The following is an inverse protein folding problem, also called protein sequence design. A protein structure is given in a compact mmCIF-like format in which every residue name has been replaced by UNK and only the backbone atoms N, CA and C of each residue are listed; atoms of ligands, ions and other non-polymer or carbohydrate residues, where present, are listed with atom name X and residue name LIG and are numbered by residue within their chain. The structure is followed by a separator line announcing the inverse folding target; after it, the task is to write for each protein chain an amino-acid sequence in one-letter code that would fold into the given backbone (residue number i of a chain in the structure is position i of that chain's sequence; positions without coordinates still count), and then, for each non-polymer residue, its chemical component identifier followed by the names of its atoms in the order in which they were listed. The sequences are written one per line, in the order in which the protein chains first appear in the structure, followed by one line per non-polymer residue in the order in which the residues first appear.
data_IF_474491152033
#
_entry.id   IF_474491152033
#
_cell.length_a   1.000
_cell.length_b   1.000
_cell.length_c   1.000
_cell.angle_alpha   90.00
_cell.angle_beta   90.00
_cell.angle_gamma   90.00
#
_symmetry.space_group_name_H-M   'P 1'
#
loop_
_entity.id
_entity.type
_entity.pdbx_description
1 polymer ?
#
# COMPACT_ATOMS: atom_id res chain seq x y z
N UNK A 1 -0.74 -30.83 4.07
CA UNK A 1 -0.43 -31.20 2.57
C UNK A 1 -1.55 -31.39 1.76
N UNK A 2 -1.96 -30.31 1.18
CA UNK A 2 -3.20 -30.08 0.19
C UNK A 2 -2.93 -28.83 -0.65
N UNK A 3 -1.59 -28.63 -0.74
CA UNK A 3 -1.47 -27.33 -1.67
C UNK A 3 -0.90 -27.56 -3.36
N UNK A 4 -0.97 -29.00 -3.63
CA UNK A 4 -0.16 -29.28 -5.23
C UNK A 4 -1.46 -29.06 -6.03
N UNK A 5 -2.44 -29.32 -5.93
CA UNK A 5 -4.25 -29.46 -6.45
C UNK A 5 -4.54 -28.13 -7.27
N UNK A 6 -4.24 -27.22 -6.43
CA UNK A 6 -4.62 -26.05 -6.39
C UNK A 6 -3.81 -24.93 -7.88
N UNK A 7 -2.53 -25.36 -6.85
CA UNK A 7 -1.17 -24.74 -8.08
C UNK A 7 -1.23 -25.70 -9.40
N UNK A 8 -1.87 -26.64 -9.54
CA UNK A 8 -1.50 -27.38 -10.61
C UNK A 8 -3.10 -26.96 -11.55
N UNK A 9 -4.19 -26.76 -10.84
CA UNK A 9 -5.39 -26.37 -11.44
C UNK A 9 -5.43 -24.77 -12.44
N UNK A 10 -4.45 -24.06 -11.54
CA UNK A 10 -4.21 -22.58 -12.00
C UNK A 10 -3.57 -22.72 -13.19
N UNK A 11 -2.32 -23.78 -13.32
CA UNK A 11 -1.74 -23.63 -14.22
C UNK A 11 -2.52 -24.50 -15.70
N UNK A 12 -3.31 -25.66 -15.68
CA UNK A 12 -4.48 -26.01 -16.40
C UNK A 12 -5.01 -24.90 -16.93
N UNK A 13 -5.66 -24.11 -16.15
CA UNK A 13 -6.20 -23.02 -16.40
C UNK A 13 -5.72 -21.55 -17.38
N UNK A 14 -4.44 -21.37 -16.91
CA UNK A 14 -3.50 -20.49 -17.49
C UNK A 14 -3.04 -21.23 -19.12
N UNK A 15 -3.22 -22.45 -19.24
CA UNK A 15 -2.87 -22.91 -20.57
C UNK A 15 -3.54 -22.50 -21.77
N UNK A 16 -4.88 -22.33 -21.41
CA UNK A 16 -5.96 -21.80 -22.12
C UNK A 16 -5.74 -20.75 -22.61
N UNK A 17 -4.74 -19.55 -21.87
CA UNK A 17 -4.48 -18.46 -22.21
C UNK A 17 -3.00 -18.60 -22.52
N UNK A 18 -2.52 -18.37 -23.40
CA UNK A 18 -0.94 -18.50 -23.57
C UNK A 18 -0.62 -16.82 -23.64
N UNK A 19 -1.05 -15.98 -23.92
CA UNK A 19 -0.97 -14.97 -24.20
C UNK A 19 -0.61 -14.28 -22.34
N UNK A 20 -1.92 -14.72 -21.35
CA UNK A 20 -1.87 -14.40 -20.31
C UNK A 20 -1.07 -14.93 -19.25
N UNK A 21 -0.31 -16.15 -19.83
CA UNK A 21 0.33 -17.35 -19.26
C UNK A 21 1.80 -16.43 -20.00
N UNK A 22 2.21 -15.75 -20.57
CA UNK A 22 3.56 -14.98 -20.63
C UNK A 22 3.99 -13.82 -19.56
N UNK A 23 2.76 -13.47 -19.55
CA UNK A 23 2.69 -11.79 -18.54
C UNK A 23 2.81 -12.81 -17.02
N UNK A 24 2.08 -13.38 -16.87
CA UNK A 24 2.35 -13.78 -15.51
C UNK A 24 3.27 -14.07 -15.09
N UNK A 25 3.70 -14.92 -16.04
CA UNK A 25 5.23 -16.12 -15.36
C UNK A 25 6.43 -15.02 -15.59
N UNK A 26 6.48 -14.04 -16.84
CA UNK A 26 7.12 -12.51 -16.74
C UNK A 26 7.16 -12.10 -15.45
N UNK A 27 6.28 -11.64 -14.75
CA UNK A 27 5.69 -11.05 -13.48
C UNK A 27 6.61 -11.78 -12.22
N UNK A 28 6.08 -12.93 -12.24
CA UNK A 28 6.56 -14.04 -11.68
C UNK A 28 7.89 -13.97 -11.35
N UNK A 29 8.42 -14.24 -12.60
CA UNK A 29 10.50 -14.15 -12.75
C UNK A 29 10.88 -12.73 -12.23
N UNK A 30 10.51 -12.19 -12.83
CA UNK A 30 11.10 -10.28 -12.30
C UNK A 30 10.84 -10.67 -11.18
N UNK A 31 9.79 -10.56 -9.99
CA UNK A 31 9.61 -10.70 -8.73
C UNK A 31 10.38 -11.45 -7.87
N UNK A 32 10.53 -13.01 -8.38
CA UNK A 32 11.67 -13.52 -7.75
C UNK A 32 13.00 -13.33 -8.39
N UNK A 33 13.74 -12.65 -9.13
CA UNK A 33 14.40 -11.86 -9.38
C UNK A 33 14.87 -10.73 -8.64
N UNK A 34 13.93 -10.38 -7.97
CA UNK A 34 13.84 -9.15 -7.18
C UNK A 34 14.44 -7.38 -8.13
N UNK A 35 13.80 -7.75 -9.34
CA UNK A 35 14.63 -6.68 -10.63
C UNK A 35 13.08 -5.53 -10.22
N UNK A 36 12.13 -5.55 -9.71
CA UNK A 36 11.07 -4.94 -9.49
C UNK A 36 11.46 -4.61 -8.38
N UNK A 37 11.78 -2.79 -7.68
CA UNK A 37 11.87 -2.77 -7.13
C UNK A 37 10.85 -1.38 -6.19
N UNK A 38 10.30 -1.48 -5.02
CA UNK A 38 9.82 -1.01 -4.52
C UNK A 38 8.22 -1.01 -4.99
N UNK A 39 7.40 -0.73 -4.01
CA UNK A 39 5.93 -0.41 -3.97
C UNK A 39 5.30 -0.15 -5.14
N UNK A 40 5.63 1.30 -5.79
CA UNK A 40 5.01 1.27 -6.97
C UNK A 40 5.11 1.16 -8.09
N UNK A 41 6.24 0.79 -8.21
CA UNK A 41 6.29 -0.11 -9.55
C UNK A 41 5.54 -1.51 -9.57
N UNK A 42 6.05 -2.11 -8.28
CA UNK A 42 5.35 -3.55 -7.97
C UNK A 42 4.00 -3.45 -7.80
N UNK A 43 2.92 -2.77 -7.57
CA UNK A 43 1.70 -2.06 -7.65
C UNK A 43 1.25 -2.19 -9.28
N UNK A 44 1.90 -1.06 -9.71
CA UNK A 44 1.72 -0.91 -11.08
C UNK A 44 1.55 -1.98 -12.26
N UNK A 45 2.70 -2.83 -11.95
CA UNK A 45 2.86 -4.21 -13.02
C UNK A 45 1.49 -4.81 -12.52
N UNK A 46 1.56 -5.08 -11.44
CA UNK A 46 0.24 -6.26 -10.71
C UNK A 46 -0.76 -5.75 -11.15
N UNK A 47 -0.76 -4.22 -10.82
CA UNK A 47 -2.76 -4.61 -11.11
C UNK A 47 -2.67 -4.22 -13.15
N UNK A 48 -2.02 -3.97 -13.70
CA UNK A 48 -1.90 -4.13 -15.11
C UNK A 48 -1.69 -5.42 -15.68
N UNK A 49 -1.15 -6.55 -15.10
CA UNK A 49 -1.18 -7.98 -14.95
C UNK A 49 -2.48 -8.32 -14.78
N UNK A 50 -3.36 -7.73 -13.27
CA UNK A 50 -4.45 -7.91 -13.43
C UNK A 50 -5.72 -7.73 -14.33
N UNK A 51 -5.30 -6.48 -14.50
CA UNK A 51 -6.18 -5.72 -15.81
C UNK A 51 -6.59 -6.83 -17.11
N UNK A 52 -5.23 -6.96 -17.49
CA UNK A 52 -5.59 -7.65 -18.80
C UNK A 52 -5.61 -9.05 -18.63
N UNK A 53 -5.84 -9.98 -17.17
CA UNK A 53 -6.15 -11.17 -17.54
C UNK A 53 -7.76 -11.04 -17.13
N UNK A 54 -8.23 -9.86 -16.81
CA UNK A 54 -9.79 -9.81 -16.49
C UNK A 54 -10.70 -9.11 -17.93
N UNK A 55 -9.69 -8.32 -19.05
CA UNK A 55 -10.53 -8.12 -20.43
C UNK A 55 -10.10 -9.26 -21.15
N UNK A 56 -8.99 -10.23 -20.90
CA UNK A 56 -8.78 -11.13 -21.89
C UNK A 56 -9.89 -12.63 -21.65
N UNK A 57 -9.80 -13.08 -19.86
CA UNK A 57 -10.68 -14.25 -19.60
C UNK A 57 -12.32 -13.84 -19.96
N UNK A 58 -12.90 -14.64 -20.60
CA UNK A 58 -14.60 -15.08 -20.44
C UNK A 58 -14.66 -15.61 -19.15
N UNK A 59 -15.48 -14.73 -18.60
CA UNK A 59 -16.54 -15.31 -17.62
C UNK A 59 -17.96 -14.80 -17.13
N UNK A 60 -18.61 -16.12 -16.60
CA UNK A 60 -20.04 -15.07 -16.61
C UNK A 60 -20.45 -15.15 -15.05
N UNK A 61 -19.72 -15.36 -14.11
CA UNK A 61 -20.22 -15.35 -12.76
C UNK A 61 -18.73 -15.10 -12.06
N UNK A 62 -19.33 -13.76 -11.01
CA UNK A 62 -17.94 -13.23 -10.22
C UNK A 62 -17.20 -14.37 -9.48
N UNK A 63 -17.91 -15.05 -8.79
CA UNK A 63 -17.80 -16.53 -8.26
C UNK A 63 -16.37 -17.17 -8.82
N UNK A 64 -16.88 -17.11 -10.02
CA UNK A 64 -15.25 -17.99 -11.03
C UNK A 64 -13.90 -17.33 -10.66
N UNK A 65 -14.62 -15.94 -11.80
CA UNK A 65 -13.17 -14.85 -11.57
C UNK A 65 -12.58 -14.69 -9.93
N UNK A 66 -13.56 -14.52 -9.23
CA UNK A 66 -12.98 -14.12 -7.70
C UNK A 66 -11.89 -15.04 -7.22
N UNK A 67 -12.28 -16.45 -7.22
CA UNK A 67 -10.86 -17.92 -6.92
C UNK A 67 -10.05 -17.49 -8.12
N UNK A 68 -10.17 -17.40 -9.35
CA UNK A 68 -8.98 -17.33 -10.21
C UNK A 68 -8.25 -15.97 -10.02
N UNK A 69 -8.88 -15.23 -9.69
CA UNK A 69 -7.54 -14.17 -9.11
C UNK A 69 -7.22 -14.47 -7.52
N UNK A 70 -8.05 -15.00 -6.68
CA UNK A 70 -7.56 -15.19 -5.49
C UNK A 70 -6.36 -16.27 -5.54
N UNK A 71 -6.45 -16.98 -6.50
CA UNK A 71 -4.91 -17.80 -7.19
C UNK A 71 -4.04 -17.39 -7.17
N UNK A 72 -3.93 -16.54 -8.24
CA UNK A 72 -2.96 -15.96 -8.69
C UNK A 72 -2.65 -14.90 -7.79
N UNK A 73 -3.29 -14.45 -7.05
CA UNK A 73 -2.66 -13.47 -5.83
C UNK A 73 -1.90 -14.36 -4.96
N UNK A 74 -2.35 -15.23 -4.61
CA UNK A 74 -2.03 -16.09 -4.15
C UNK A 74 -0.10 -16.87 -4.44
N UNK A 75 -0.22 -17.00 -5.67
CA UNK A 75 0.79 -17.28 -6.22
C UNK A 75 2.28 -16.35 -6.59
N UNK A 76 1.67 -14.81 -6.69
CA UNK A 76 1.94 -14.32 -6.58
C UNK A 76 2.77 -13.50 -5.06
N UNK A 77 2.02 -13.51 -4.55
CA UNK A 77 2.63 -13.09 -3.00
C UNK A 77 3.45 -13.71 -2.36
N UNK A 78 3.35 -15.30 -2.89
CA UNK A 78 4.58 -16.46 -2.70
C UNK A 78 5.69 -16.16 -3.11
N UNK A 79 5.64 -15.55 -4.33
CA UNK A 79 7.01 -14.81 -5.39
C UNK A 79 7.83 -13.64 -4.10
N UNK A 80 6.88 -12.62 -3.75
CA UNK A 80 7.56 -12.14 -2.95
C UNK A 80 6.73 -12.24 -1.81
N UNK A 81 6.90 -12.35 -0.50
CA UNK A 81 6.64 -12.42 0.55
C UNK A 81 6.51 -11.20 1.24
N UNK A 82 7.24 -9.93 1.47
CA UNK A 82 7.68 -9.41 1.80
C UNK A 82 7.26 -7.76 1.18
N UNK A 83 7.09 -8.22 -0.26
CA UNK A 83 6.81 -6.85 -0.65
C UNK A 83 5.31 -6.84 -0.74
N UNK A 84 4.23 -6.07 0.99
CA UNK A 84 2.95 -6.13 0.66
C UNK A 84 1.65 -5.29 -0.34
N UNK A 85 2.64 -4.93 -1.23
CA UNK A 85 1.88 -4.19 -2.24
C UNK A 85 1.06 -5.16 -2.90
N UNK A 86 1.89 -5.70 -3.60
CA UNK A 86 0.97 -7.06 -4.41
C UNK A 86 0.05 -7.62 -3.90
N UNK A 87 0.08 -8.24 -2.57
CA UNK A 87 -1.17 -8.88 -2.26
C UNK A 87 -2.02 -7.50 -1.70
N UNK A 88 -1.56 -6.15 -1.29
CA UNK A 88 -3.02 -5.52 -1.16
C UNK A 88 -3.42 -4.84 -2.82
N UNK A 89 -3.05 -4.87 -3.91
CA UNK A 89 -3.14 -4.31 -4.92
C UNK A 89 -4.40 -5.52 -5.15
N UNK A 90 -4.08 -7.25 -4.95
CA UNK A 90 -4.87 -8.34 -5.63
C UNK A 90 -5.68 -7.68 -4.94
N UNK A 91 -6.01 -7.44 -3.59
CA UNK A 91 -7.01 -7.66 -2.76
C UNK A 91 -7.92 -6.34 -2.65
N UNK A 92 -7.45 -5.40 -3.22
CA UNK A 92 -8.32 -4.26 -3.96
C UNK A 92 -9.27 -4.71 -4.87
N UNK A 93 -8.19 -5.62 -5.99
CA UNK A 93 -9.49 -5.94 -7.10
C UNK A 93 -10.08 -6.78 -6.94
N UNK A 94 -9.96 -7.73 -6.46
CA UNK A 94 -11.47 -8.42 -5.53
C UNK A 94 -12.20 -7.70 -4.76
N UNK A 95 -11.87 -6.28 -4.24
CA UNK A 95 -13.25 -5.75 -3.68
C UNK A 95 -13.71 -5.12 -4.73
N UNK A 96 -13.31 -4.96 -5.78
CA UNK A 96 -13.85 -3.97 -6.55
C UNK A 96 -14.50 -5.26 -7.20
N UNK A 97 -14.47 -6.05 -7.98
CA UNK A 97 -15.24 -6.88 -8.53
C UNK A 97 -16.63 -7.66 -7.32
N UNK A 98 -16.44 -7.52 -6.29
CA UNK A 98 -17.81 -7.66 -5.19
C UNK A 98 -18.26 -6.94 -4.84
N UNK A 99 -18.29 -5.37 -5.05
CA UNK A 99 -18.78 -4.27 -4.53
C UNK A 99 -19.74 -3.91 -6.06
N UNK A 100 -19.04 -3.99 -7.63
CA UNK A 100 -19.75 -3.70 -8.47
C UNK A 100 -20.53 -4.61 -8.77
N UNK A 101 -20.62 -6.13 -8.19
CA UNK A 101 -21.27 -7.29 -8.08
C UNK A 101 -22.34 -6.85 -7.34
N UNK A 102 -22.33 -6.60 -6.35
CA UNK A 102 -23.25 -6.01 -5.30
C UNK A 102 -24.35 -5.03 -5.95
N UNK A 103 -23.62 -3.97 -6.59
CA UNK A 103 -24.30 -2.60 -7.12
C UNK A 103 -25.21 -3.35 -8.13
N UNK A 104 -24.68 -4.24 -8.92
CA UNK A 104 -25.27 -4.23 -10.44
C UNK A 104 -26.52 -5.59 -9.54
N UNK A 105 -26.24 -6.28 -8.43
CA UNK A 105 -27.95 -6.98 -7.77
C UNK A 105 -28.72 -5.80 -7.87
N UNK A 106 -28.07 -4.80 -6.50
CA UNK A 106 -29.37 -4.02 -6.10
C UNK A 106 -29.82 -3.15 -7.46
N UNK A 107 -29.25 -2.85 -8.37
CA UNK A 107 -29.93 -2.04 -9.35
C UNK A 107 -31.01 -2.96 -10.08
N UNK A 108 -30.27 -4.17 -10.56
CA UNK A 108 -31.80 -5.25 -10.83
C UNK A 108 -32.64 -5.38 -10.21
N UNK A 109 -32.46 -5.75 -8.59
CA UNK A 109 -33.86 -5.95 -7.15
C UNK A 109 -34.45 -4.61 -7.49
N UNK A 110 -34.24 -3.29 -7.39
CA UNK A 110 -34.61 -1.99 -7.02
C UNK A 110 -35.47 -1.96 -8.83
N UNK A 111 -35.00 -2.63 -10.11
CA UNK A 111 -36.06 -2.57 -11.20
C UNK A 111 -37.32 -3.37 -10.51
N UNK A 112 -37.66 -4.00 -9.76
CA UNK A 112 -38.72 -5.09 -9.70
C UNK A 112 -39.82 -4.35 -8.81
N UNK A 113 -39.22 -3.42 -7.58
CA UNK A 113 -40.50 -2.52 -6.68
C UNK A 113 -41.06 -1.75 -7.15
N UNK A 114 -41.03 -1.10 -8.53
CA UNK A 114 -41.89 0.03 -9.02
C UNK A 114 -43.74 -0.73 -8.81
N UNK A 115 -43.95 -0.21 -7.60
CA UNK A 115 -45.33 -0.46 -7.32
C UNK A 115 -45.77 0.14 -5.82
N UNK A 116 -45.31 1.51 -5.23
CA UNK A 116 -45.74 2.09 -4.84
C UNK A 116 -45.16 3.72 -4.68
N UNK A 117 -45.91 4.62 -5.05
CA UNK A 117 -45.42 5.70 -4.65
C UNK A 117 -45.30 6.53 -2.98
N UNK A 118 -44.07 6.77 -2.63
CA UNK A 118 -44.32 7.86 -1.01
C UNK A 118 -43.41 9.14 -1.72
N UNK A 119 -44.04 9.99 -1.72
CA UNK A 119 -43.55 11.24 -1.67
C UNK A 119 -42.16 11.80 -0.47
N UNK A 120 -41.30 12.37 -0.71
CA UNK A 120 -40.28 13.04 -0.44
C UNK A 120 -39.32 14.06 -1.25
N UNK A 121 -38.68 14.91 -0.78
CA UNK A 121 -38.19 15.96 -1.76
C UNK A 121 -36.47 15.65 -1.99
N UNK A 122 -36.08 16.40 -2.99
CA UNK A 122 -34.90 15.72 -4.00
C UNK A 122 -34.20 16.69 -2.99
N UNK A 123 -33.02 15.85 -2.38
CA UNK A 123 -31.65 16.32 -1.82
C UNK A 123 -30.65 15.78 -2.70
N UNK A 124 -29.65 16.65 -3.49
CA UNK A 124 -28.51 16.48 -3.54
C UNK A 124 -27.34 15.50 -3.42
N UNK A 125 -26.59 15.11 -4.64
CA UNK A 125 -25.74 13.82 -5.22
C UNK A 125 -24.46 14.00 -3.64
N UNK A 126 -25.49 13.85 -2.74
CA UNK A 126 -24.33 13.89 -1.63
C UNK A 126 -24.94 12.59 -0.74
N UNK A 127 -24.88 11.38 -0.49
CA UNK A 127 -24.61 10.27 0.78
C UNK A 127 -24.60 8.94 0.61
N UNK A 128 -23.40 8.16 0.43
CA UNK A 128 -23.53 6.73 0.41
C UNK A 128 -23.45 6.55 1.62
N UNK A 129 -23.54 7.44 2.40
CA UNK A 129 -23.03 7.40 4.48
C UNK A 129 -24.07 6.73 5.22
N UNK A 130 -24.45 5.65 4.32
CA UNK A 130 -25.75 4.57 5.42
C UNK A 130 -25.40 3.64 5.35
N UNK A 131 -24.36 2.72 5.35
CA UNK A 131 -24.44 1.19 5.66
C UNK A 131 -24.86 1.42 7.18
N UNK A 132 -25.96 0.66 7.59
CA UNK A 132 -26.70 0.36 8.90
C UNK A 132 -25.61 -0.57 9.58
N UNK A 133 -25.40 -0.06 11.40
CA UNK A 133 -24.29 -0.80 11.65
C UNK A 133 -24.79 -2.43 11.74
N UNK A 134 -25.96 -3.03 11.27
CA UNK A 134 -26.68 -4.31 10.46
C UNK A 134 -25.26 -4.59 9.20
N UNK A 135 -25.11 -3.82 8.45
CA UNK A 135 -24.49 -4.01 7.26
C UNK A 135 -22.82 -4.28 7.46
N UNK A 136 -22.53 -3.72 8.66
CA UNK A 136 -20.91 -3.23 9.41
C UNK A 136 -21.13 -4.33 9.97
N UNK A 137 -21.57 -4.94 11.25
CA UNK A 137 -21.82 -5.72 11.89
C UNK A 137 -22.01 -7.33 11.09
N UNK A 138 -22.63 -7.13 9.71
CA UNK A 138 -22.28 -8.56 8.89
C UNK A 138 -22.25 -8.36 8.00
N UNK A 139 -21.03 -8.15 7.40
CA UNK A 139 -19.99 -8.46 6.32
C UNK A 139 -19.61 -9.23 6.16
N UNK A 140 -20.86 -9.79 5.36
CA UNK A 140 -20.80 -11.44 4.45
C UNK A 140 -22.49 -11.57 4.41
N UNK A 141 -23.74 -11.31 4.56
CA UNK A 141 -24.71 -11.37 3.86
C UNK A 141 -23.93 -12.03 2.05
N UNK A 142 -24.08 -13.37 2.10
CA UNK A 142 -23.61 -14.04 0.91
C UNK A 142 -24.78 -14.01 -0.05
N UNK A 143 -24.06 -12.43 -1.06
CA UNK A 143 -24.52 -12.16 -1.74
C UNK A 143 -24.18 -13.50 -3.22
N UNK A 144 -25.41 -14.27 -3.98
CA UNK A 144 -25.33 -14.95 -4.24
C UNK A 144 -24.47 -14.82 -5.23
N UNK A 145 -23.09 -15.27 -5.39
CA UNK A 145 -21.89 -14.60 -6.44
C UNK A 145 -21.83 -15.80 -7.93
N UNK A 146 -23.03 -16.09 -7.80
CA UNK A 146 -23.75 -17.48 -8.82
C UNK A 146 -24.67 -17.28 -9.82
N UNK A 147 -24.98 -15.92 -9.64
CA UNK A 147 -25.72 -15.29 -10.23
C UNK A 147 -25.14 -14.52 -11.76
N UNK A 148 -25.13 -14.84 -12.77
CA UNK A 148 -24.57 -13.98 -13.78
C UNK A 148 -25.47 -13.09 -14.22
N UNK A 149 -24.44 -11.56 -14.39
CA UNK A 149 -25.17 -10.68 -14.65
C UNK A 149 -24.07 -9.90 -15.95
N UNK A 150 -25.44 -9.27 -17.09
CA UNK A 150 -25.03 -9.07 -17.78
C UNK A 150 -24.16 -7.35 -17.47
N UNK A 151 -23.49 -6.95 -18.39
CA UNK A 151 -22.68 -5.69 -17.99
C UNK A 151 -21.48 -5.53 -17.10
N UNK A 152 -21.54 -6.78 -16.22
CA UNK A 152 -20.61 -6.58 -15.18
C UNK A 152 -19.05 -6.73 -15.34
N UNK A 153 -18.79 -7.27 -16.21
CA UNK A 153 -17.61 -7.04 -16.85
C UNK A 153 -17.26 -5.60 -17.12
N UNK A 154 -17.74 -5.24 -17.75
CA UNK A 154 -17.66 -3.24 -18.34
C UNK A 154 -16.99 -2.57 -16.95
N UNK A 155 -18.41 -3.00 -15.43
CA UNK A 155 -18.02 -2.23 -14.85
C UNK A 155 -16.83 -2.34 -13.75
N UNK A 156 -16.46 -3.74 -14.11
CA UNK A 156 -15.18 -4.21 -13.32
C UNK A 156 -14.18 -3.44 -13.89
N UNK A 157 -14.03 -3.56 -15.04
CA UNK A 157 -13.07 -2.89 -16.20
C UNK A 157 -13.02 -1.38 -16.26
N UNK A 158 -13.98 -0.28 -15.92
CA UNK A 158 -14.19 0.68 -15.24
C UNK A 158 -13.28 1.08 -14.00
N UNK A 159 -13.54 0.03 -13.08
CA UNK A 159 -13.63 0.08 -11.66
C UNK A 159 -11.53 0.05 -11.24
N UNK A 160 -11.59 -0.77 -12.06
CA UNK A 160 -9.96 -1.06 -12.32
C UNK A 160 -9.41 -0.08 -13.11
N UNK A 161 -9.69 0.39 -14.32
CA UNK A 161 -8.98 2.13 -14.79
C UNK A 161 -8.86 3.28 -14.06
N UNK A 162 -9.81 3.04 -12.87
CA UNK A 162 -10.05 3.62 -12.00
C UNK A 162 -8.70 3.61 -10.68
N UNK A 163 -8.68 2.25 -10.15
CA UNK A 163 -7.67 1.96 -9.71
C UNK A 163 -6.14 2.15 -10.18
N UNK A 164 -5.97 2.08 -11.71
CA UNK A 164 -4.95 2.39 -12.56
C UNK A 164 -4.39 4.28 -12.69
N UNK A 165 -5.92 4.65 -12.92
CA UNK A 165 -5.29 6.12 -12.44
C UNK A 165 -5.24 6.87 -11.35
N UNK A 166 -5.64 6.25 -10.34
CA UNK A 166 -5.35 5.98 -8.59
C UNK A 166 -3.95 5.93 -8.20
N UNK A 167 -3.53 5.08 -8.81
CA UNK A 167 -1.68 4.68 -8.51
C UNK A 167 -1.48 5.26 -9.53
N UNK A 168 -1.37 5.63 -10.78
CA UNK A 168 -0.65 6.82 -11.42
C UNK A 168 -0.35 8.27 -11.03
N UNK A 169 -1.96 9.18 -10.62
CA UNK A 169 -1.85 9.97 -9.71
C UNK A 169 -1.32 10.05 -8.18
N UNK A 170 -0.96 8.97 -7.55
CA UNK A 170 -0.65 8.85 -6.32
C UNK A 170 0.11 9.86 -5.45
N UNK A 171 1.87 10.39 -6.40
CA UNK A 171 2.49 11.11 -5.87
C UNK A 171 2.27 12.61 -5.89
N UNK A 172 1.22 12.74 -6.94
CA UNK A 172 0.84 13.97 -6.99
C UNK A 172 -0.03 14.42 -6.33
N UNK A 173 -1.33 13.92 -6.29
CA UNK A 173 -2.33 14.03 -5.22
C UNK A 173 -1.79 13.92 -3.29
N UNK A 174 -0.57 13.30 -3.23
CA UNK A 174 -0.16 13.21 -2.25
C UNK A 174 0.65 14.68 -1.86
N UNK A 175 1.43 15.07 -2.78
CA UNK A 175 1.94 16.17 -3.20
C UNK A 175 1.19 17.68 -2.91
N UNK A 176 0.34 17.26 -3.42
CA UNK A 176 -0.50 18.64 -3.25
C UNK A 176 -1.22 18.91 -2.11
N UNK A 177 -0.71 18.08 -1.23
CA UNK A 177 -1.49 18.28 0.51
C UNK A 177 -0.26 19.05 1.18
N UNK A 178 0.72 18.92 0.64
CA UNK A 178 1.84 19.44 1.39
C UNK A 178 2.08 20.79 1.87
N UNK A 179 1.63 21.72 1.27
CA UNK A 179 1.05 22.99 2.03
C UNK A 179 0.20 23.36 3.21
N UNK A 180 -0.46 22.29 3.28
CA UNK A 180 -1.09 22.16 4.81
C UNK A 180 -0.26 21.96 5.69
N UNK A 181 0.69 20.88 5.75
CA UNK A 181 1.77 20.06 6.78
C UNK A 181 2.74 21.27 7.16
N UNK A 182 3.18 21.60 6.05
CA UNK A 182 4.90 22.44 5.87
C UNK A 182 5.13 23.67 6.02
N UNK A 183 4.98 24.39 7.31
CA UNK A 183 4.86 25.93 7.10
C UNK A 183 6.59 26.62 6.94
N UNK A 184 6.54 27.60 6.83
CA UNK A 184 8.12 28.74 6.84
C UNK A 184 9.03 28.63 8.04
N UNK A 185 10.27 28.18 7.90
CA UNK A 185 11.22 28.35 8.65
C UNK A 185 10.90 26.86 9.75
N UNK A 186 10.19 26.05 9.18
CA UNK A 186 10.37 24.93 10.17
C UNK A 186 11.64 24.14 10.07
N UNK A 187 12.26 22.91 10.61
CA UNK A 187 12.87 21.97 10.64
C UNK A 187 12.58 21.08 10.82
N UNK A 188 12.52 20.07 9.48
CA UNK A 188 11.69 18.82 8.73
C UNK A 188 12.62 18.03 8.99
N UNK A 189 12.86 16.95 9.66
CA UNK A 189 13.72 15.73 9.44
C UNK A 189 13.07 14.34 8.79
N UNK A 190 13.97 13.62 7.40
CA UNK A 190 13.11 13.09 6.80
C UNK A 190 14.38 11.68 6.99
N UNK A 191 14.02 10.21 6.51
CA UNK A 191 14.61 9.29 7.06
C UNK A 191 14.97 8.11 5.36
N UNK A 192 15.69 7.99 4.93
CA UNK A 192 16.11 7.50 3.45
C UNK A 192 15.64 7.84 2.22
N UNK A 193 15.25 7.03 1.54
CA UNK A 193 14.63 7.80 0.22
C UNK A 193 13.43 7.48 0.04
N UNK A 194 12.83 8.72 -0.39
CA UNK A 194 11.08 8.66 -1.19
C UNK A 194 10.58 8.97 -1.74
N UNK A 195 9.98 8.44 -2.58
CA UNK A 195 9.63 9.47 -4.19
C UNK A 195 8.41 10.48 -3.60
N UNK A 196 7.49 9.62 -3.02
CA UNK A 196 6.40 10.41 -2.29
C UNK A 196 6.70 11.68 -1.24
N UNK A 197 7.43 11.19 -0.26
CA UNK A 197 8.27 12.18 0.55
C UNK A 197 9.22 13.32 -0.23
N UNK A 198 9.61 13.23 -1.08
CA UNK A 198 10.53 13.84 -2.49
C UNK A 198 9.44 15.25 -2.61
N UNK A 199 8.81 14.46 -3.62
CA UNK A 199 7.40 15.06 -4.28
C UNK A 199 6.80 16.31 -3.16
N UNK A 200 6.61 15.66 -1.68
CA UNK A 200 6.12 16.15 -0.90
C UNK A 200 6.37 17.31 -0.43
N UNK A 201 7.37 17.26 -0.29
CA UNK A 201 8.73 18.35 -0.09
C UNK A 201 9.03 19.44 -0.86
N UNK A 202 9.34 18.55 -1.99
CA UNK A 202 9.34 19.45 -3.16
C UNK A 202 8.35 21.13 -3.85
N UNK A 203 7.08 20.53 -3.79
CA UNK A 203 5.77 20.86 -3.76
C UNK A 203 5.26 21.92 -2.60
N UNK A 204 5.92 21.85 -0.95
CA UNK A 204 6.02 22.24 -0.40
C UNK A 204 6.66 23.40 -0.79
N UNK A 205 7.99 23.53 -1.01
CA UNK A 205 9.59 24.23 -1.31
C UNK A 205 8.97 25.71 -2.22
N UNK A 206 8.08 24.88 -3.24
CA UNK A 206 7.60 26.06 -4.16
C UNK A 206 6.88 27.46 -3.61
N UNK A 207 6.91 27.19 -2.38
CA UNK A 207 5.74 28.73 -1.70
C UNK A 207 6.27 28.94 -0.40
N UNK A 208 7.39 27.98 0.17
CA UNK A 208 7.90 27.92 1.68
C UNK A 208 9.26 28.25 1.91
N UNK A 209 9.99 28.71 2.16
CA UNK A 209 11.20 28.09 3.08
C UNK A 209 11.24 27.63 3.99
N UNK A 210 12.12 26.77 4.39
CA UNK A 210 12.04 25.51 5.80
C UNK A 210 13.20 24.67 5.17
N UNK A 211 13.98 24.15 6.10
CA UNK A 211 15.17 23.68 6.07
C UNK A 211 14.68 21.89 6.60
N UNK A 212 15.97 21.31 5.89
CA UNK A 212 15.34 19.41 5.84
C UNK A 212 16.81 19.15 6.53
N UNK A 213 16.50 17.98 7.39
CA UNK A 213 17.54 17.23 7.95
C UNK A 213 17.52 15.48 7.08
N UNK A 214 18.42 15.29 6.48
CA UNK A 214 18.11 13.96 6.21
C UNK A 214 19.01 12.79 7.02
N UNK A 215 18.11 12.03 7.13
CA UNK A 215 18.85 10.90 7.66
C UNK A 215 19.20 9.75 6.54
N UNK A 216 21.03 9.39 6.96
CA UNK A 216 21.62 8.55 5.64
C UNK A 216 21.29 7.23 5.16
N UNK A 217 20.71 6.18 6.31
CA UNK A 217 20.18 5.38 6.51
C UNK A 217 21.14 3.79 5.80
N UNK A 218 22.21 4.23 7.03
CA UNK A 218 23.32 3.34 6.92
C UNK A 218 22.48 1.76 7.62
N UNK A 219 22.96 0.59 6.18
CA UNK A 219 24.19 0.61 5.45
C UNK A 219 24.05 0.67 4.07
N UNK A 220 22.13 1.57 3.34
CA UNK A 220 22.09 1.61 2.07
C UNK A 220 22.26 2.84 1.67
N UNK A 221 22.86 4.20 1.96
CA UNK A 221 23.24 5.21 2.10
C UNK A 221 22.16 6.02 1.31
N UNK A 222 20.69 5.43 1.11
CA UNK A 222 20.30 6.12 -0.08
C UNK A 222 19.63 7.21 0.22
N UNK A 223 19.79 7.96 1.61
CA UNK A 223 19.31 8.89 2.13
C UNK A 223 20.26 10.08 1.06
N UNK A 224 21.03 9.81 0.92
CA UNK A 224 22.06 10.86 -0.01
C UNK A 224 21.54 11.09 -1.18
N UNK A 225 20.86 10.34 -1.69
CA UNK A 225 19.82 10.76 -3.01
C UNK A 225 19.17 11.32 -2.87
N UNK A 226 18.26 11.42 -1.64
CA UNK A 226 17.05 11.79 -1.25
C UNK A 226 17.81 13.53 -1.61
N UNK A 227 18.89 13.70 -0.37
CA UNK A 227 19.64 14.61 -0.06
C UNK A 227 19.92 16.13 -1.98
N UNK A 228 20.53 15.20 -2.26
CA UNK A 228 21.08 15.85 -3.42
C UNK A 228 19.64 16.47 -4.13
N UNK A 229 18.55 15.48 -4.42
CA UNK A 229 17.82 15.65 -5.20
C UNK A 229 16.65 16.86 -4.36
N UNK A 230 16.67 17.06 -3.50
CA UNK A 230 16.11 18.03 -2.80
C UNK A 230 17.12 19.30 -2.70
N UNK A 231 18.03 19.65 -2.66
CA UNK A 231 19.19 19.89 -2.39
C UNK A 231 18.99 21.08 -3.86
N UNK A 232 19.34 19.97 -5.01
CA UNK A 232 18.92 20.60 -6.77
C UNK A 232 17.25 21.80 -6.33
N UNK A 233 16.75 21.41 -6.16
CA UNK A 233 15.25 22.48 -5.78
C UNK A 233 15.44 23.15 -4.94
N UNK A 234 16.49 23.88 -4.74
CA UNK A 234 16.69 24.64 -3.88
C UNK A 234 16.27 24.57 -2.40
N UNK A 235 16.12 23.89 -1.67
CA UNK A 235 16.28 23.51 -0.26
C UNK A 235 17.07 23.18 0.50
N UNK A 236 17.23 24.10 1.58
CA UNK A 236 18.46 24.23 2.35
C UNK A 236 18.72 22.59 3.19
N UNK A 237 19.54 21.71 3.30
CA UNK A 237 19.42 20.50 3.29
C UNK A 237 20.49 20.16 3.84
N UNK A 238 20.86 19.09 5.12
CA UNK A 238 21.77 18.99 6.07
C UNK A 238 21.35 17.74 5.95
N UNK A 239 22.40 16.90 5.89
CA UNK A 239 22.88 15.06 6.08
C UNK A 239 23.12 15.26 7.27
N UNK A 240 23.03 14.18 7.52
CA UNK A 240 23.20 13.38 9.26
C UNK A 240 23.43 11.77 9.12
N UNK A 241 24.62 11.20 10.24
CA UNK A 241 24.22 9.78 10.49
C UNK A 241 23.17 9.33 11.02
N UNK A 242 22.90 7.98 11.31
CA UNK A 242 21.31 7.89 11.93
C UNK A 242 21.80 7.88 13.67
N UNK A 243 22.80 8.10 13.88
CA UNK A 243 23.14 7.95 15.56
C UNK A 243 23.30 9.48 16.07
N UNK A 244 23.45 10.34 14.83
CA UNK A 244 23.04 11.72 15.29
C UNK A 244 21.44 12.38 15.39
N UNK A 245 20.83 11.74 15.25
CA UNK A 245 18.94 11.55 15.11
C UNK A 245 18.80 11.97 16.69
N UNK A 246 18.42 11.39 17.61
CA UNK A 246 18.42 12.03 19.27
C UNK A 246 19.24 13.64 18.99
N UNK A 247 20.33 13.65 19.15
CA UNK A 247 21.35 15.06 19.38
C UNK A 247 20.83 15.85 18.73
N UNK A 248 20.14 15.76 17.31
CA UNK A 248 19.21 17.11 16.57
C UNK A 248 17.89 17.16 16.89
N UNK A 249 17.24 15.88 17.20
CA UNK A 249 15.72 16.19 17.18
C UNK A 249 14.89 16.97 18.43
N UNK A 250 15.96 17.65 19.37
CA UNK A 250 15.28 19.02 19.90
C UNK A 250 15.64 19.94 19.02
N UNK A 251 16.20 20.31 18.19
CA UNK A 251 15.80 21.16 16.90
C UNK A 251 14.90 20.86 15.72
N UNK A 252 14.19 19.48 15.77
CA UNK A 252 13.32 19.42 14.88
C UNK A 252 12.01 19.69 15.06
N UNK A 253 11.26 20.44 14.46
CA UNK A 253 9.47 20.67 14.30
C UNK A 253 8.85 19.40 14.09
N UNK A 254 9.19 18.47 13.16
CA UNK A 254 8.52 17.65 12.82
C UNK A 254 9.14 16.73 12.05
N UNK A 255 8.58 15.23 12.02
CA UNK A 255 9.28 14.38 11.29
C UNK A 255 8.60 13.47 10.30
N UNK A 256 8.74 13.86 9.33
CA UNK A 256 7.91 13.49 7.60
C UNK A 256 8.32 12.03 7.26
N UNK A 257 8.42 10.57 7.45
CA UNK A 257 8.74 9.72 6.75
C UNK A 257 8.04 8.51 6.09
N UNK A 258 8.76 7.74 5.36
CA UNK A 258 7.75 7.15 4.67
C UNK A 258 7.91 5.46 5.48
N UNK A 259 6.68 4.71 4.62
CA UNK A 259 6.41 3.79 4.85
C UNK A 259 6.45 2.63 4.02
N UNK A 260 6.94 1.25 4.19
CA UNK A 260 6.81 0.49 3.26
C UNK A 260 5.73 -0.38 3.25
N UNK A 261 5.22 -0.35 4.11
CA UNK A 261 3.82 -1.11 4.68
C UNK A 261 2.89 -0.07 5.67
N UNK A 262 1.75 0.06 5.72
CA UNK A 262 1.15 0.35 6.84
C UNK A 262 0.40 -0.57 7.26
N UNK A 263 0.22 -1.56 8.34
CA UNK A 263 -0.61 -2.48 8.78
C UNK A 263 -1.60 -2.25 9.45
N UNK A 264 -2.83 -3.24 9.64
CA UNK A 264 -3.90 -3.28 9.82
C UNK A 264 -4.18 -2.47 11.65
N UNK A 265 -3.54 -2.59 12.73
CA UNK A 265 -3.49 -1.54 13.61
C UNK A 265 -2.92 -0.53 13.56
N UNK A 266 -2.35 0.16 12.32
CA UNK A 266 -2.19 1.55 11.84
C UNK A 266 -0.54 1.65 12.62
N UNK A 267 0.03 0.27 12.74
CA UNK A 267 1.93 0.21 12.69
C UNK A 267 2.04 0.33 11.36
N UNK A 268 3.51 0.83 11.17
CA UNK A 268 4.40 1.02 10.10
C UNK A 268 5.24 -0.33 10.23
N UNK A 269 5.20 -0.84 8.65
CA UNK A 269 6.49 -1.56 8.00
C UNK A 269 7.51 -0.64 7.19
N UNK A 270 8.73 -0.06 8.00
CA UNK A 270 9.64 0.71 7.22
C UNK A 270 10.90 0.40 7.57
N UNK A 271 11.33 0.91 6.85
CA UNK A 271 13.76 0.59 6.43
C UNK A 271 13.85 0.78 7.79
N UNK A 272 14.16 -0.33 8.11
CA UNK A 272 15.38 -0.36 9.33
C UNK A 272 15.91 0.84 9.98
N UNK A 273 15.77 1.04 11.25
CA UNK A 273 16.37 2.39 11.87
C UNK A 273 15.10 3.67 11.91
N UNK A 274 14.16 3.17 11.34
CA UNK A 274 12.85 4.28 11.35
C UNK A 274 12.12 4.26 12.70
N UNK A 275 12.36 2.97 13.49
CA UNK A 275 11.96 3.17 15.31
C UNK A 275 12.54 3.64 16.20
N UNK A 276 13.84 3.76 15.56
CA UNK A 276 14.87 4.23 16.44
C UNK A 276 14.87 6.24 16.28
N UNK A 277 14.12 6.46 14.84
CA UNK A 277 13.48 7.94 14.86
C UNK A 277 12.34 8.47 15.32
N UNK A 278 11.20 7.06 14.84
CA UNK A 278 10.08 7.47 15.71
C UNK A 278 10.06 7.10 17.59
N UNK A 279 10.67 6.36 18.34
CA UNK A 279 10.88 6.30 19.63
C UNK A 279 11.65 7.81 19.94
N UNK A 280 12.96 8.18 19.53
CA UNK A 280 13.86 9.80 19.45
C UNK A 280 12.29 10.83 19.36
N UNK A 281 11.61 10.64 18.32
CA UNK A 281 10.38 11.83 17.96
C UNK A 281 9.58 11.84 19.41
N UNK A 282 8.67 10.63 19.26
CA UNK A 282 7.91 10.50 20.84
C UNK A 282 8.64 11.13 22.27
N UNK A 283 10.01 10.60 22.08
CA UNK A 283 10.56 10.99 23.27
C UNK A 283 10.57 12.33 23.53
N UNK A 284 10.80 13.47 22.41
CA UNK A 284 10.80 14.65 22.39
C UNK A 284 9.63 15.67 21.74
N UNK A 285 8.62 14.35 22.02
CA UNK A 285 7.00 15.38 21.72
C UNK A 285 7.23 15.80 20.24
N UNK A 286 7.85 15.79 19.38
CA UNK A 286 7.85 16.00 17.91
C UNK A 286 6.95 15.21 17.47
N UNK A 287 5.94 15.39 16.58
CA UNK A 287 5.09 14.95 16.12
C UNK A 287 5.38 14.06 14.81
N UNK A 288 5.17 12.56 14.47
CA UNK A 288 5.71 12.32 13.28
C UNK A 288 4.73 11.99 12.29
N UNK A 289 4.78 12.18 11.05
CA UNK A 289 3.97 12.45 10.02
C UNK A 289 4.39 11.32 9.25
N UNK A 290 3.26 10.44 8.54
CA UNK A 290 4.24 9.14 7.96
C UNK A 290 3.11 9.59 6.56
N UNK A 291 4.04 9.73 5.44
CA UNK A 291 3.46 9.68 4.05
C UNK A 291 3.13 8.26 3.41
N UNK A 292 2.16 8.11 2.89
CA UNK A 292 1.97 6.35 2.42
C UNK A 292 0.75 6.59 1.54
N UNK A 293 0.63 6.40 0.48
CA UNK A 293 0.10 5.84 -0.49
C UNK A 293 -1.19 4.61 -0.09
N UNK A 294 -2.45 5.16 -0.68
CA UNK A 294 -3.18 3.45 -0.19
C UNK A 294 -2.97 2.17 -0.38
N UNK A 295 -2.13 2.18 -1.76
CA UNK A 295 -1.33 0.62 -2.02
C UNK A 295 -0.28 0.12 -1.04
N UNK A 296 -0.45 0.83 -0.19
CA UNK A 296 0.49 0.00 0.95
C UNK A 296 -0.33 -0.28 2.10
N UNK A 297 -1.66 0.37 2.14
CA UNK A 297 -2.42 -0.04 3.27
C UNK A 297 -2.70 -1.89 3.34
N UNK A 298 -2.51 -2.72 4.47
CA UNK A 298 -2.29 -3.78 4.22
C UNK A 298 -3.10 -4.64 5.08
N UNK A 299 -3.95 -5.25 5.12
CA UNK A 299 -5.43 -5.59 6.10
C UNK A 299 -4.59 -6.81 7.30
N UNK A 300 -3.33 -6.96 6.62
CA UNK A 300 -2.60 -7.92 7.95
C UNK A 300 -2.08 -7.66 8.79
N UNK A 301 -2.41 -8.34 10.25
CA UNK A 301 -1.91 -8.15 11.51
C UNK A 301 -0.63 -8.19 11.44
N UNK A 302 0.69 -7.48 12.04
CA UNK A 302 1.29 -7.87 12.93
C UNK A 302 1.86 -8.64 14.12
N UNK A 303 0.86 -10.13 14.28
CA UNK A 303 1.15 -10.98 15.20
C UNK A 303 2.45 -11.44 15.08
N UNK A 304 2.99 -11.85 13.86
CA UNK A 304 4.50 -12.06 14.10
C UNK A 304 5.46 -11.22 13.18
N UNK A 305 6.25 -10.51 14.23
CA UNK A 305 6.62 -9.18 13.94
C UNK A 305 8.35 -10.03 12.63
N UNK A 306 8.53 -11.33 12.97
CA UNK A 306 9.70 -12.46 12.12
C UNK A 306 9.05 -12.11 10.89
N UNK A 307 8.21 -12.42 10.70
CA UNK A 307 7.38 -12.59 9.09
C UNK A 307 7.82 -11.26 8.61
N UNK A 308 7.65 -10.19 9.21
CA UNK A 308 7.98 -9.01 8.43
C UNK A 308 9.36 -8.37 8.11
N UNK A 309 9.81 -9.16 8.88
CA UNK A 309 11.18 -8.56 9.15
C UNK A 309 12.16 -9.41 8.26
N UNK A 310 12.78 -8.95 6.79
CA UNK A 310 13.57 -9.71 5.88
C UNK A 310 14.91 -9.38 6.33
N UNK A 311 15.88 -10.28 6.32
CA UNK A 311 17.08 -10.08 6.05
C UNK A 311 17.87 -10.01 4.66
N UNK A 312 19.06 -9.03 4.74
CA UNK A 312 19.51 -8.70 3.27
C UNK A 312 21.07 -9.21 3.67
N UNK A 313 21.76 -9.44 2.72
CA UNK A 313 23.15 -10.15 2.69
C UNK A 313 23.71 -9.33 3.32
N UNK A 314 24.43 -9.76 4.49
CA UNK A 314 25.31 -9.54 5.41
C UNK A 314 26.72 -8.28 4.49
N UNK A 315 27.16 -8.41 3.29
CA UNK A 315 28.10 -7.83 2.71
C UNK A 315 27.77 -6.31 2.53
N UNK A 316 27.06 -5.83 2.33
CA UNK A 316 26.94 -4.05 3.03
C UNK A 316 27.16 -3.82 4.43
N UNK A 317 27.56 -4.72 5.41
CA UNK A 317 27.62 -4.09 6.58
C UNK A 317 28.94 -4.43 6.94
N UNK A 318 29.43 -6.10 6.70
CA UNK A 318 30.80 -6.38 6.57
C UNK A 318 31.52 -6.98 5.99
N UNK A 319 32.55 -6.86 5.19
CA UNK A 319 33.26 -7.75 4.60
C UNK A 319 33.49 -9.13 4.83
N UNK A 320 33.43 -9.48 3.56
CA UNK A 320 33.04 -11.26 3.91
C UNK A 320 34.55 -11.62 3.59
N UNK A 321 35.59 -11.12 3.29
CA UNK A 321 36.98 -11.55 4.02
C UNK A 321 37.53 -11.44 5.12
N UNK A 322 36.67 -10.50 5.47
CA UNK A 322 37.44 -10.22 7.14
C UNK A 322 36.80 -11.32 8.12
N UNK A 323 35.92 -12.33 7.78
CA UNK A 323 35.27 -12.87 8.67
C UNK A 323 35.30 -14.05 9.71
N UNK A 324 35.08 -14.33 10.52
CA UNK A 324 35.77 -15.26 11.61
C UNK A 324 35.30 -16.16 12.13
N UNK A 325 34.97 -17.60 11.95
CA UNK A 325 34.44 -18.78 12.42
C UNK A 325 33.40 -18.13 13.79
N UNK A 326 33.20 -17.41 14.56
CA UNK A 326 32.55 -17.11 15.88
C UNK A 326 32.03 -15.52 15.61
N UNK A 327 31.63 -15.16 14.23
CA UNK A 327 31.14 -13.46 14.04
C UNK A 327 30.25 -13.77 12.95
N UNK A 328 28.80 -13.28 14.10
CA UNK A 328 27.46 -13.62 13.23
C UNK A 328 26.89 -12.07 13.09
N UNK A 329 27.13 -12.14 11.23
CA UNK A 329 26.47 -10.74 10.82
C UNK A 329 24.99 -10.71 10.74
N UNK A 330 23.88 -9.67 11.53
CA UNK A 330 23.00 -9.41 10.65
C UNK A 330 22.78 -7.89 10.14
N UNK A 331 21.39 -8.24 9.10
CA UNK A 331 21.29 -7.11 8.33
C UNK A 331 19.70 -6.97 7.88
N UNK A 332 19.05 -6.62 9.15
CA UNK A 332 17.80 -6.64 8.57
C UNK A 332 17.22 -5.41 7.70
N UNK A 333 16.50 -5.37 6.96
CA UNK A 333 15.77 -4.93 5.80
C UNK A 333 14.92 -3.73 6.64
N UNK A 334 13.84 -3.85 7.14
CA UNK A 334 12.73 -3.06 7.79
C UNK A 334 12.57 -3.89 9.34
N UNK A 335 12.13 -2.34 9.75
CA UNK A 335 11.45 -2.33 11.60
C UNK A 335 10.45 -1.77 11.19
N UNK A 336 8.90 -2.31 12.28
CA UNK A 336 8.03 -2.23 12.62
C UNK A 336 7.79 -1.11 13.82
N UNK A 337 7.41 -0.21 13.30
CA UNK A 337 6.71 1.05 13.80
C UNK A 337 5.37 0.95 14.49
N UNK A 338 5.30 1.51 15.99
CA UNK A 338 4.12 1.20 16.77
C UNK A 338 3.15 2.16 15.91
N UNK A 339 1.59 2.18 16.49
CA UNK A 339 0.98 3.37 16.14
C UNK A 339 1.27 4.31 17.13
N UNK A 340 1.70 4.07 17.99
CA UNK A 340 1.88 4.77 19.28
C UNK A 340 2.59 6.35 18.82
N UNK A 341 3.54 6.04 18.09
CA UNK A 341 4.45 6.83 17.81
C UNK A 341 4.28 7.78 16.54
N UNK A 342 3.43 7.50 15.29
CA UNK A 342 2.60 7.89 14.43
C UNK A 342 2.06 8.61 15.21
N UNK A 343 1.53 10.27 14.64
CA UNK A 343 0.69 11.51 14.71
C UNK A 343 -0.09 10.95 13.59
N UNK A 344 0.21 11.47 12.22
CA UNK A 344 -0.60 11.16 11.16
C UNK A 344 -0.43 10.85 9.93
N UNK A 345 -1.13 9.97 8.97
CA UNK A 345 -0.99 9.56 7.83
C UNK A 345 -1.37 10.18 7.08
N UNK A 346 -0.42 10.75 6.09
CA UNK A 346 -0.92 11.55 5.10
C UNK A 346 -1.25 10.37 3.52
N UNK A 347 -2.60 10.23 2.79
CA UNK A 347 -2.75 8.90 2.00
C UNK A 347 -3.03 9.91 0.67
N UNK A 348 -3.49 9.53 -0.71
CA UNK A 348 -3.68 10.25 -1.35
C UNK A 348 -5.12 10.15 -1.72
N UNK A 349 -5.99 10.18 -0.64
CA UNK A 349 -7.32 10.59 -0.40
C UNK A 349 -7.53 11.49 0.33
N UNK A 350 -6.16 12.18 1.73
CA UNK A 350 -6.71 12.84 2.46
C UNK A 350 -5.54 12.47 3.80
N UNK A 351 -5.73 13.32 4.78
CA UNK A 351 -4.80 12.69 6.49
C UNK A 351 -5.86 11.67 7.15
N UNK A 352 -5.34 11.42 7.67
CA UNK A 352 -5.95 10.34 8.25
C UNK A 352 -5.46 10.25 9.72
N UNK A 353 -5.61 9.89 10.79
CA UNK A 353 -5.17 9.24 11.84
C UNK A 353 -4.84 7.99 12.42
N UNK A 354 -3.89 7.31 12.90
CA UNK A 354 -3.71 5.67 13.48
C UNK A 354 -5.00 5.18 13.60
N UNK A 355 -5.41 5.51 14.41
CA UNK A 355 -7.08 5.13 14.73
C UNK A 355 -8.13 5.04 13.52
N UNK A 356 -8.00 5.76 12.87
CA UNK A 356 -9.24 5.24 11.53
C UNK A 356 -8.26 4.34 10.39
N UNK A 357 -7.35 3.90 10.89
CA UNK A 357 -7.05 3.09 9.97
C UNK A 357 -7.41 1.84 9.51
N UNK A 358 -8.66 1.25 10.34
CA UNK A 358 -9.59 0.01 10.74
C UNK A 358 -10.33 0.57 9.71
N UNK A 359 -10.95 1.64 10.11
CA UNK A 359 -12.39 1.90 8.58
C UNK A 359 -11.88 2.44 7.33
N UNK A 360 -10.47 2.72 7.23
CA UNK A 360 -9.95 2.75 5.50
C UNK A 360 -10.21 1.12 4.82
N UNK A 361 -9.81 0.54 5.92
CA UNK A 361 -9.48 -0.77 5.54
C UNK A 361 -10.75 -1.42 4.92
N UNK A 362 -11.84 -1.10 6.10
CA UNK A 362 -13.17 -1.84 5.79
C UNK A 362 -13.81 -0.88 4.39
N UNK A 363 -13.26 0.32 4.02
CA UNK A 363 -13.47 0.90 2.82
C UNK A 363 -13.17 0.28 1.52
N UNK A 364 -11.85 -0.19 1.68
CA UNK A 364 -11.27 -0.52 0.14
C UNK A 364 -11.02 -2.34 0.64
N UNK A 365 -11.13 -2.97 1.22
CA UNK A 365 -11.24 -4.30 1.38
C UNK A 365 -12.10 -5.50 2.03
N UNK A 366 -12.49 -6.36 1.59
CA UNK A 366 -12.93 -7.33 2.37
C UNK A 366 -12.50 -8.18 3.14
N UNK A 367 -13.05 -8.24 4.27
CA UNK A 367 -12.69 -9.56 5.00
C UNK A 367 -12.29 -10.76 5.29
N UNK A 368 -13.16 -11.40 3.78
CA UNK A 368 -13.44 -12.71 3.20
C UNK A 368 -11.77 -12.87 2.56
N UNK A 369 -11.18 -12.06 2.10
CA UNK A 369 -9.83 -11.66 1.12
C UNK A 369 -8.27 -11.69 1.95
N UNK A 370 -8.40 -10.92 3.79
CA UNK A 370 -7.48 -11.12 4.65
C UNK A 370 -6.60 -11.87 4.07
N UNK A 371 -6.61 -13.20 4.08
CA UNK A 371 -5.78 -14.50 4.08
C UNK A 371 -6.24 -14.87 2.56
N UNK A 372 -4.99 -14.69 1.65
CA UNK A 372 -5.12 -15.10 0.02
C UNK A 372 -4.58 -16.47 0.02
N UNK A 373 -4.90 -17.63 0.89
CA UNK A 373 -5.06 -18.91 0.84
C UNK A 373 -5.82 -19.87 -0.09
#
# INVERSE_FOLDING_TARGET
MAAPTKDKELKEWLDEWPAVRELVDELVLSLKRRQLHGSYETAKMTTSVLSKVLETVEWSTAGEILEKIRQLGHMLTKAHAHELAIGNVVRRVLYIIREEHSNALKLSSAGADNAAPVSGPPSSRTNNLSRSLGTILTPGTDTDLSIPIADLKLSVMEGIAELVDEIDSLHVNIADQAMEYIHTDEVILTFGQSLSVEAFLKMAAKKRSFKVIVVESAPSLNGQHMAHALAESGIHVTVIPDSAVFALMARVNKVVVPAAAVVANGGLIAQSGLQNIALAAKKCSVPVVCVAGLIKLSPLYAHDLDVLSELLAPSSIYNYEDTVDNLEVLNPAYDYVPPECVRIFITNTGAHQPSYIYRLLAEYYSPQDYQLS
#
